data_IF_580478820245
#
_entry.id   IF_580478820245
#
_cell.length_a   1.000
_cell.length_b   1.000
_cell.length_c   1.000
_cell.angle_alpha   90.00
_cell.angle_beta   90.00
_cell.angle_gamma   90.00
#
_symmetry.space_group_name_H-M   'P 1'
#
loop_
_entity.id
_entity.type
_entity.pdbx_description
1 polymer ?
#
# COMPACT_ATOMS: atom_id res chain seq x y z
N UNK A 1 -29.31 -17.63 -7.38
CA UNK A 1 -29.89 -16.25 -6.38
C UNK A 1 -28.15 -16.30 -5.59
N UNK A 2 -27.38 -15.92 -6.31
CA UNK A 2 -26.01 -16.09 -5.74
C UNK A 2 -25.56 -14.38 -5.20
N UNK A 3 -25.84 -13.91 -4.25
CA UNK A 3 -25.26 -12.94 -3.09
C UNK A 3 -24.16 -12.51 -3.37
N UNK A 4 -23.55 -12.12 -3.97
CA UNK A 4 -21.63 -11.49 -4.19
C UNK A 4 -21.86 -10.66 -3.10
N UNK A 5 -21.10 -10.97 -1.90
CA UNK A 5 -20.53 -10.91 -0.68
C UNK A 5 -19.81 -9.47 -1.41
N UNK A 6 -20.26 -8.53 -1.50
CA UNK A 6 -18.76 -7.06 -1.62
C UNK A 6 -18.12 -7.42 -0.40
N UNK A 7 -16.73 -7.63 -0.42
CA UNK A 7 -15.82 -7.30 0.80
C UNK A 7 -15.71 -5.88 0.96
N UNK A 8 -15.73 -5.53 2.63
CA UNK A 8 -15.47 -3.86 2.40
C UNK A 8 -14.05 -3.93 2.20
N UNK A 9 -13.90 -2.84 1.06
CA UNK A 9 -12.83 -1.77 0.21
C UNK A 9 -12.26 -1.45 1.72
N UNK A 10 -11.15 -1.50 2.04
CA UNK A 10 -10.31 -1.16 2.99
C UNK A 10 -9.75 0.04 2.93
N UNK A 11 -10.39 1.31 3.32
CA UNK A 11 -9.83 2.89 3.15
C UNK A 11 -9.08 3.11 3.76
N UNK A 12 -7.70 3.05 3.07
CA UNK A 12 -6.62 4.05 4.31
C UNK A 12 -6.39 5.11 4.38
N UNK A 13 -7.47 5.56 5.94
CA UNK A 13 -7.04 6.84 6.06
C UNK A 13 -5.79 7.38 7.02
N UNK A 14 -5.01 7.45 5.62
CA UNK A 14 -3.37 7.55 6.11
C UNK A 14 -3.37 9.30 5.72
N UNK A 15 -3.35 10.72 6.96
CA UNK A 15 -3.24 11.95 6.37
C UNK A 15 -2.11 12.28 6.40
N UNK A 16 -1.82 12.81 5.08
CA UNK A 16 -0.28 13.31 4.96
C UNK A 16 -0.34 14.91 5.28
N UNK A 17 0.06 15.78 6.49
CA UNK A 17 0.32 16.87 6.46
C UNK A 17 1.49 17.60 5.41
N UNK A 18 0.58 18.30 4.44
CA UNK A 18 1.27 18.95 3.47
C UNK A 18 2.39 20.17 4.04
N UNK A 19 1.70 21.00 4.83
CA UNK A 19 2.36 22.40 5.96
C UNK A 19 3.41 21.63 6.46
N UNK A 20 3.64 20.64 7.02
CA UNK A 20 4.94 19.33 7.61
C UNK A 20 4.91 18.56 7.13
N UNK A 21 5.69 18.36 5.94
CA UNK A 21 6.45 17.06 5.14
C UNK A 21 6.71 15.81 6.24
N UNK A 22 7.56 15.98 7.04
CA UNK A 22 7.87 15.72 7.84
C UNK A 22 7.27 14.59 8.98
N UNK A 23 5.77 15.05 9.51
CA UNK A 23 5.00 14.87 10.82
C UNK A 23 4.97 13.31 10.67
N UNK A 24 4.81 12.22 9.73
CA UNK A 24 5.21 10.85 10.37
C UNK A 24 6.61 10.34 10.33
N UNK A 25 7.65 11.36 10.05
CA UNK A 25 9.45 10.98 10.37
C UNK A 25 9.55 11.03 11.67
N UNK A 26 10.62 10.43 12.38
CA UNK A 26 11.02 10.32 13.43
C UNK A 26 12.30 9.93 13.70
N UNK A 27 13.26 10.89 14.20
CA UNK A 27 14.74 10.98 13.87
C UNK A 27 15.01 9.94 15.26
N UNK A 28 15.61 8.64 15.22
CA UNK A 28 15.82 7.98 16.62
C UNK A 28 17.42 7.76 16.48
N UNK A 29 18.65 8.37 16.98
CA UNK A 29 20.00 8.57 17.02
C UNK A 29 20.18 8.21 15.37
N UNK A 30 19.75 8.91 14.63
CA UNK A 30 20.38 9.41 13.18
C UNK A 30 19.59 8.00 12.53
N UNK A 31 18.57 7.19 12.70
CA UNK A 31 17.69 6.26 12.16
C UNK A 31 16.35 6.62 11.90
N UNK A 32 16.18 7.28 10.87
CA UNK A 32 14.84 7.82 11.02
C UNK A 32 13.33 6.20 11.06
N UNK A 33 12.36 6.66 11.29
CA UNK A 33 11.14 5.94 12.08
C UNK A 33 9.80 6.50 11.46
N UNK A 34 8.81 5.81 10.26
CA UNK A 34 7.58 6.12 9.95
C UNK A 34 6.63 5.82 10.86
N UNK A 35 5.91 6.78 11.42
CA UNK A 35 4.70 6.11 12.82
C UNK A 35 3.76 6.48 11.85
N UNK A 36 2.85 5.93 11.78
CA UNK A 36 1.39 6.17 11.31
C UNK A 36 0.45 5.59 11.92
N UNK A 37 -0.97 5.74 12.07
CA UNK A 37 -2.18 5.02 12.35
C UNK A 37 -3.20 4.56 10.69
N UNK A 38 -2.98 3.15 10.78
CA UNK A 38 -3.81 2.30 9.73
C UNK A 38 -5.55 2.69 10.42
N UNK A 39 -6.64 3.20 9.79
CA UNK A 39 -8.00 3.31 9.88
C UNK A 39 -8.73 1.70 8.84
N UNK A 40 -8.88 0.91 9.32
CA UNK A 40 -9.66 -0.55 8.78
C UNK A 40 -10.92 -0.67 9.47
N UNK A 41 -12.21 0.01 8.94
CA UNK A 41 -13.73 -0.58 9.36
C UNK A 41 -13.67 -0.25 10.65
N UNK A 42 -13.69 0.55 11.46
CA UNK A 42 -13.42 0.90 13.05
C UNK A 42 -12.30 0.15 13.61
N UNK A 43 -11.39 -0.73 12.51
CA UNK A 43 -10.01 -1.08 13.34
C UNK A 43 -9.20 0.16 13.61
N UNK A 44 -8.97 0.40 14.31
CA UNK A 44 -7.37 1.34 14.39
C UNK A 44 -5.46 1.08 15.05
N UNK A 45 -5.19 1.05 14.35
CA UNK A 45 -3.86 0.01 14.65
C UNK A 45 -2.31 1.07 14.70
N UNK A 46 -1.77 1.24 15.23
CA UNK A 46 -0.36 2.10 15.61
C UNK A 46 0.70 1.45 15.24
N UNK A 47 1.37 1.81 13.95
CA UNK A 47 2.47 1.35 13.14
C UNK A 47 3.67 2.08 13.88
N UNK A 48 4.73 1.98 13.93
CA UNK A 48 6.47 2.32 13.81
C UNK A 48 7.00 1.61 12.98
N UNK A 49 7.50 2.07 11.70
CA UNK A 49 8.41 1.08 10.78
C UNK A 49 9.47 1.81 10.84
N UNK A 50 11.16 1.01 11.05
CA UNK A 50 12.28 1.46 10.90
C UNK A 50 12.71 1.95 9.45
N UNK A 51 12.77 2.79 9.10
CA UNK A 51 13.02 3.36 7.13
C UNK A 51 14.44 2.85 7.29
N UNK A 52 15.59 2.78 8.06
CA UNK A 52 16.66 1.83 8.06
C UNK A 52 17.33 3.14 7.01
N UNK A 53 17.14 3.98 7.61
CA UNK A 53 18.05 5.15 6.60
C UNK A 53 18.65 6.56 7.56
N UNK A 54 19.33 7.45 7.55
CA UNK A 54 20.32 8.53 7.99
C UNK A 54 19.75 9.43 7.54
N UNK A 55 19.32 9.77 6.27
CA UNK A 55 18.94 10.77 5.21
C UNK A 55 17.75 11.07 5.25
N UNK A 56 16.98 12.58 5.25
CA UNK A 56 15.64 13.02 5.63
C UNK A 56 15.15 12.56 3.94
N UNK A 57 15.94 12.69 2.89
CA UNK A 57 15.28 12.89 1.43
C UNK A 57 14.76 11.47 1.38
N UNK A 58 15.98 10.53 1.43
CA UNK A 58 15.26 9.00 1.49
C UNK A 58 14.38 8.34 2.65
N UNK A 59 14.00 8.89 3.85
CA UNK A 59 13.36 8.85 4.69
C UNK A 59 11.89 8.92 3.51
N UNK A 60 11.62 10.13 3.12
CA UNK A 60 10.31 10.86 2.92
C UNK A 60 10.14 9.82 1.66
N UNK A 61 11.24 9.27 0.87
CA UNK A 61 10.76 8.73 -0.46
C UNK A 61 10.49 7.08 0.45
N UNK A 62 10.90 6.50 1.30
CA UNK A 62 10.98 5.42 1.45
C UNK A 62 9.19 5.32 2.51
N UNK A 63 8.98 6.27 2.70
CA UNK A 63 7.77 6.52 3.89
C UNK A 63 6.87 6.92 2.87
N UNK A 64 7.34 7.32 1.59
CA UNK A 64 5.90 7.45 0.41
C UNK A 64 5.89 6.20 -0.82
N UNK A 65 6.68 5.44 -0.50
CA UNK A 65 6.73 4.09 -1.00
C UNK A 65 5.78 3.06 0.04
N UNK A 66 6.51 3.58 1.34
CA UNK A 66 5.47 2.80 2.36
C UNK A 66 4.27 2.98 1.85
N UNK A 67 3.55 4.58 1.87
CA UNK A 67 1.88 4.38 1.89
C UNK A 67 1.13 4.37 0.49
N UNK A 68 2.31 4.06 -0.48
CA UNK A 68 1.89 3.37 -1.53
C UNK A 68 1.64 2.39 -1.76
N UNK A 69 2.23 1.08 -1.10
CA UNK A 69 2.43 0.26 -1.12
C UNK A 69 0.98 -0.47 -0.38
N UNK A 70 0.42 0.56 0.80
CA UNK A 70 -0.18 -0.10 1.13
C UNK A 70 -1.74 0.72 0.77
N UNK A 71 -2.00 2.16 -0.03
CA UNK A 71 -2.80 1.85 -0.53
C UNK A 71 -3.16 0.55 -1.71
N UNK A 72 -2.16 0.62 -2.54
CA UNK A 72 -2.58 -0.22 -3.83
C UNK A 72 -2.97 -1.82 -3.26
N UNK A 73 -2.36 -2.15 -1.75
CA UNK A 73 -2.99 -3.46 -1.13
C UNK A 73 -4.64 -3.15 -0.54
N UNK A 74 -5.20 -1.67 -0.68
CA UNK A 74 -6.03 -1.87 -0.16
C UNK A 74 -6.93 -1.60 -1.45
N UNK A 75 -6.49 -1.17 -2.59
CA UNK A 75 -7.06 -1.61 -3.67
C UNK A 75 -7.39 -2.35 -4.63
N UNK A 76 -6.79 -3.85 -3.95
CA UNK A 76 -6.83 -4.58 -4.71
C UNK A 76 -8.13 -5.66 -3.76
N UNK A 77 -9.33 -5.29 -4.55
CA UNK A 77 -10.65 -6.20 -4.56
C UNK A 77 -9.83 -7.79 -4.98
N UNK A 78 -10.92 -9.41 -4.92
CA UNK A 78 -10.18 -10.07 -5.31
C UNK A 78 -10.09 -9.97 -6.86
N UNK A 79 -8.60 -10.65 -6.94
CA UNK A 79 -8.41 -10.69 -8.56
C UNK A 79 -9.31 -12.01 -8.70
N UNK A 80 -9.92 -11.29 -9.58
CA UNK A 80 -10.69 -12.54 -10.90
C UNK A 80 -9.48 -13.06 -11.46
N UNK A 81 -9.48 -14.46 -10.85
CA UNK A 81 -8.91 -15.40 -11.88
C UNK A 81 -9.82 -15.44 -12.94
N UNK A 82 -9.80 -14.85 -13.85
CA UNK A 82 -10.90 -14.97 -15.60
C UNK A 82 -9.61 -14.80 -16.26
N UNK A 83 -9.46 -16.01 -17.13
CA UNK A 83 -8.71 -16.09 -18.61
C UNK A 83 -8.01 -15.40 -18.60
N UNK A 84 -6.68 -16.31 -18.72
CA UNK A 84 -5.53 -16.47 -19.90
C UNK A 84 -6.21 -16.97 -20.55
N UNK A 85 -6.44 -16.51 -21.75
CA UNK A 85 -6.64 -16.88 -23.59
C UNK A 85 -5.67 -17.58 -23.83
N UNK A 86 -6.27 -18.79 -24.26
CA UNK A 86 -6.33 -19.71 -25.15
C UNK A 86 -5.18 -19.22 -26.25
N UNK A 87 -4.18 -18.83 -26.47
CA UNK A 87 -3.70 -17.92 -27.27
C UNK A 87 -4.08 -19.35 -29.19
N UNK A 88 -4.03 -18.02 -29.56
CA UNK A 88 -4.21 -18.91 -31.48
C UNK A 88 -2.65 -18.71 -31.88
N UNK A 89 -1.93 -19.71 -32.56
CA UNK A 89 -0.75 -19.72 -33.55
C UNK A 89 -1.15 -20.94 -33.86
N UNK A 90 -0.95 -20.68 -35.45
CA UNK A 90 -1.18 -21.76 -36.49
C UNK A 90 -0.09 -22.79 -37.18
N UNK A 91 0.02 -23.74 -37.17
CA UNK A 91 1.00 -24.27 -37.45
C UNK A 91 1.10 -25.55 -38.64
N UNK A 92 1.16 -25.18 -39.66
CA UNK A 92 1.33 -25.35 -41.16
C UNK A 92 0.90 -27.11 -41.41
N UNK A 93 0.52 -26.93 -43.01
CA UNK A 93 0.35 -28.19 -43.75
C UNK A 93 1.68 -29.18 -44.07
N UNK A 94 1.35 -30.47 -43.98
CA UNK A 94 1.77 -30.99 -45.15
C UNK A 94 1.14 -32.83 -44.84
#
# INVERSE_FOLDING_TARGET
>A
MHRSTSRPSAVLSIRIDAANPDHHLWNNHGTWWCHYTLHRGGLKRRRRVSLETRVIEEARARRDALFAALHGLSDRGPRGDEHAARAPADEVAA
#
